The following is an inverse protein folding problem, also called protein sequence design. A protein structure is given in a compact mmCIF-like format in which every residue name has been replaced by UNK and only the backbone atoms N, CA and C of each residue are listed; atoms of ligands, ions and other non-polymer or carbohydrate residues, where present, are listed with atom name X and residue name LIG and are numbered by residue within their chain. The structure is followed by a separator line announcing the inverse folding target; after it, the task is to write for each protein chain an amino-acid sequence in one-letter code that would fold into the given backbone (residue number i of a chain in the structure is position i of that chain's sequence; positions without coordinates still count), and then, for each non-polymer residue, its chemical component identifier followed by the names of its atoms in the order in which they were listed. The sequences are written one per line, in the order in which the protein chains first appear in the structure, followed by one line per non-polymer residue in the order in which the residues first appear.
data_IF_726700236138
#
_entry.id   IF_726700236138
#
_cell.length_a   1.000
_cell.length_b   1.000
_cell.length_c   1.000
_cell.angle_alpha   90.00
_cell.angle_beta   90.00
_cell.angle_gamma   90.00
#
_symmetry.space_group_name_H-M   'P 1'
#
loop_
_entity.id
_entity.type
_entity.pdbx_description
1 polymer ?
#
# COMPACT_ATOMS: atom_id res chain seq x y z
N UNK A 1 -19.56 -62.70 47.18
CA UNK A 1 -18.50 -62.89 46.07
C UNK A 1 -18.88 -61.27 46.14
N UNK A 2 -17.78 -60.63 46.47
CA UNK A 2 -17.44 -58.86 46.21
C UNK A 2 -17.51 -58.54 44.62
N UNK A 3 -18.22 -57.47 43.88
CA UNK A 3 -17.63 -57.33 42.29
C UNK A 3 -16.70 -55.91 42.77
N UNK A 4 -15.84 -55.67 42.02
CA UNK A 4 -14.99 -54.61 42.45
C UNK A 4 -14.65 -53.68 40.78
N UNK A 5 -15.94 -52.61 41.55
CA UNK A 5 -15.87 -51.57 40.20
C UNK A 5 -14.86 -50.51 39.89
N UNK A 6 -14.05 -51.04 38.57
CA UNK A 6 -12.61 -50.16 38.65
C UNK A 6 -13.30 -48.93 37.44
N UNK A 7 -13.10 -47.72 38.51
CA UNK A 7 -13.78 -46.78 37.65
C UNK A 7 -12.80 -46.10 36.94
N UNK A 8 -12.95 -46.07 35.57
CA UNK A 8 -11.38 -45.40 34.77
C UNK A 8 -11.64 -43.87 34.72
N UNK A 9 -10.78 -43.12 35.25
CA UNK A 9 -10.30 -41.80 35.20
C UNK A 9 -10.03 -41.14 33.53
N UNK A 10 -10.66 -41.03 32.94
CA UNK A 10 -10.31 -40.63 31.56
C UNK A 10 -9.69 -38.99 32.03
N UNK A 11 -8.06 -38.87 32.32
CA UNK A 11 -7.57 -37.28 31.79
C UNK A 11 -7.86 -37.15 30.67
N UNK A 12 -8.66 -35.77 30.00
CA UNK A 12 -8.53 -35.28 29.06
C UNK A 12 -7.74 -34.00 29.07
N UNK A 13 -6.82 -34.38 28.29
CA UNK A 13 -5.05 -33.46 28.40
C UNK A 13 -5.81 -32.17 27.56
N UNK A 14 -6.55 -31.34 27.64
CA UNK A 14 -6.61 -30.19 27.39
C UNK A 14 -5.50 -29.65 26.67
N UNK A 15 -5.35 -29.91 25.34
CA UNK A 15 -4.30 -28.87 24.70
C UNK A 15 -4.58 -27.64 25.05
N UNK A 16 -3.61 -26.48 25.48
CA UNK A 16 -3.98 -25.00 25.14
C UNK A 16 -4.35 -24.35 23.96
N UNK A 17 -5.95 -23.94 23.68
CA UNK A 17 -5.94 -23.56 22.39
C UNK A 17 -5.18 -22.52 22.47
N UNK A 18 -3.68 -22.19 21.82
CA UNK A 18 -3.07 -21.11 21.32
C UNK A 18 -4.25 -20.14 20.28
N UNK A 19 -4.24 -18.70 20.87
CA UNK A 19 -5.29 -17.86 20.54
C UNK A 19 -4.81 -17.26 19.48
N UNK A 20 -4.81 -17.10 18.09
CA UNK A 20 -4.13 -16.35 17.26
C UNK A 20 -3.94 -15.21 17.26
N UNK A 21 -2.09 -14.19 17.41
CA UNK A 21 -2.19 -13.44 17.82
C UNK A 21 -3.21 -12.43 16.92
N UNK A 22 -4.01 -11.37 17.61
CA UNK A 22 -5.08 -10.43 16.60
C UNK A 22 -3.99 -9.54 16.24
N UNK A 23 -3.70 -8.91 14.81
CA UNK A 23 -3.16 -7.79 14.08
C UNK A 23 -3.97 -7.14 13.67
N UNK A 24 -4.36 -5.58 13.91
CA UNK A 24 -4.83 -4.34 13.24
C UNK A 24 -4.17 -3.86 12.55
N UNK A 25 -4.35 -3.81 11.34
CA UNK A 25 -4.26 -3.26 10.51
C UNK A 25 -4.94 -2.19 9.17
N UNK A 26 -4.10 -0.71 8.68
CA UNK A 26 -5.00 -0.22 8.12
C UNK A 26 -4.63 0.48 6.54
N UNK A 27 -4.79 0.07 5.71
CA UNK A 27 -5.00 -0.29 4.25
C UNK A 27 -5.49 0.95 3.64
N UNK A 28 -3.97 1.95 2.87
CA UNK A 28 -3.92 2.73 1.80
C UNK A 28 -5.20 1.93 0.44
N UNK A 29 -6.15 1.95 0.33
CA UNK A 29 -7.14 1.95 -0.64
C UNK A 29 -7.18 0.42 -1.43
N UNK A 30 -8.78 -0.01 -0.86
CA UNK A 30 -8.89 -0.89 -1.58
C UNK A 30 -8.77 -1.29 -2.71
N UNK A 31 -8.60 -2.80 -3.24
CA UNK A 31 -8.17 -2.77 -4.43
C UNK A 31 -7.64 -2.86 -5.63
N UNK A 32 -6.50 -2.05 -5.12
CA UNK A 32 -4.93 -2.39 -5.87
C UNK A 32 -4.46 -3.81 -5.80
N UNK A 33 -3.84 -3.74 -7.12
CA UNK A 33 -2.86 -5.64 -6.56
C UNK A 33 -2.20 -5.55 -5.69
N UNK A 34 -1.11 -4.40 -4.79
CA UNK A 34 -0.30 -4.18 -4.25
C UNK A 34 -0.85 -4.27 -2.88
N UNK A 35 -2.07 -3.90 -2.82
CA UNK A 35 -3.24 -3.75 -1.60
C UNK A 35 -3.98 -4.75 -1.02
N UNK A 36 -4.12 -5.97 -2.54
CA UNK A 36 -4.61 -6.99 -2.14
C UNK A 36 -4.16 -8.38 -1.65
N UNK A 37 -2.88 -7.98 -0.79
CA UNK A 37 -1.56 -9.49 -0.40
C UNK A 37 -2.73 -9.49 0.63
N UNK A 38 -3.12 -9.30 1.58
CA UNK A 38 -3.78 -9.40 2.85
C UNK A 38 -4.76 -9.96 2.90
N UNK A 39 -5.33 -9.16 2.07
CA UNK A 39 -7.14 -10.26 1.08
C UNK A 39 -6.69 -11.44 0.86
N UNK A 40 -5.50 -11.55 -0.08
CA UNK A 40 -5.60 -12.97 -0.74
C UNK A 40 -4.74 -14.05 0.38
N UNK A 41 -3.91 -13.65 0.93
CA UNK A 41 -2.90 -13.95 1.69
C UNK A 41 -3.87 -15.03 3.06
N UNK A 42 -5.08 -14.13 3.53
CA UNK A 42 -6.20 -14.06 4.34
C UNK A 42 -6.90 -15.46 3.67
N UNK A 43 -7.83 -15.40 3.04
CA UNK A 43 -8.90 -16.43 2.09
C UNK A 43 -7.90 -17.25 1.65
N UNK A 44 -6.72 -17.36 1.31
CA UNK A 44 -5.57 -18.44 1.43
C UNK A 44 -5.33 -19.78 2.83
N UNK A 45 -5.42 -18.94 3.86
CA UNK A 45 -5.53 -19.46 4.68
C UNK A 45 -3.60 -18.83 5.21
N UNK A 46 -3.49 -18.59 4.90
CA UNK A 46 -1.61 -18.21 5.20
C UNK A 46 -1.21 -17.61 6.12
N UNK A 47 -2.01 -16.34 6.50
CA UNK A 47 -1.95 -15.56 8.23
C UNK A 47 -2.27 -16.55 9.30
N UNK A 48 -3.40 -17.50 8.93
CA UNK A 48 -3.77 -18.33 9.90
C UNK A 48 -2.90 -19.58 10.29
N UNK A 49 -1.91 -19.82 9.67
CA UNK A 49 -0.91 -20.82 9.40
C UNK A 49 0.10 -20.73 10.40
N UNK A 50 0.58 -19.06 10.53
CA UNK A 50 1.56 -18.65 10.85
C UNK A 50 1.05 -17.99 12.41
N UNK A 51 -0.40 -18.28 12.52
CA UNK A 51 -1.16 -17.90 13.73
C UNK A 51 -1.53 -16.32 14.40
N UNK A 52 -1.64 -15.67 12.97
CA UNK A 52 -1.88 -14.75 13.04
C UNK A 52 -3.66 -14.59 12.59
N UNK A 53 -4.09 -13.71 12.65
CA UNK A 53 -5.39 -12.88 12.71
C UNK A 53 -5.18 -11.64 12.09
N UNK A 54 -5.81 -10.92 10.89
CA UNK A 54 -5.31 -9.84 10.72
C UNK A 54 -6.66 -9.27 9.92
N UNK A 55 -7.02 -8.16 11.23
CA UNK A 55 -8.18 -7.00 11.32
C UNK A 55 -7.54 -6.02 10.24
N UNK A 56 -8.41 -5.47 9.04
CA UNK A 56 -8.35 -4.76 8.51
C UNK A 56 -9.06 -3.38 8.68
N UNK A 57 -9.01 -2.29 8.60
CA UNK A 57 -9.59 -1.24 7.86
C UNK A 57 -9.17 -0.60 6.51
N UNK A 58 -9.96 -0.42 5.52
CA UNK A 58 -9.71 0.15 4.37
C UNK A 58 -9.54 1.87 4.69
N UNK A 59 -8.78 2.55 3.85
CA UNK A 59 -8.35 4.65 3.95
C UNK A 59 -8.52 4.73 2.63
N UNK A 60 -8.44 5.71 2.70
CA UNK A 60 -8.29 6.83 1.16
C UNK A 60 -7.40 7.60 1.06
N UNK A 61 -6.21 6.76 1.57
CA UNK A 61 -4.65 7.22 1.19
C UNK A 61 -3.80 7.28 2.46
N UNK A 62 -2.21 7.73 2.51
CA UNK A 62 -1.57 7.42 3.73
C UNK A 62 -1.90 7.98 4.49
N UNK A 63 -2.25 9.35 4.37
CA UNK A 63 -2.73 10.22 5.50
C UNK A 63 -3.44 9.62 6.59
N UNK A 64 -4.12 9.23 6.36
CA UNK A 64 -5.45 8.64 7.03
C UNK A 64 -4.75 6.80 7.24
N UNK A 65 -4.09 6.06 6.63
CA UNK A 65 -3.33 5.50 7.10
C UNK A 65 -2.17 5.17 8.24
N UNK A 66 -1.79 6.45 8.00
CA UNK A 66 -0.70 6.46 9.09
C UNK A 66 -0.83 7.18 10.47
N UNK A 67 -2.39 8.06 10.54
CA UNK A 67 -2.59 7.88 11.75
C UNK A 67 -2.81 7.10 12.97
N UNK A 68 -3.88 6.50 12.47
CA UNK A 68 -3.99 5.27 13.35
C UNK A 68 -2.76 4.38 13.60
N UNK A 69 -1.99 3.97 13.20
CA UNK A 69 -0.85 3.93 13.23
C UNK A 69 0.30 4.79 14.18
N UNK A 70 0.42 6.08 14.60
CA UNK A 70 0.72 6.61 14.96
C UNK A 70 0.38 6.67 16.46
N UNK A 71 -1.16 7.12 16.72
CA UNK A 71 -1.73 7.00 17.83
C UNK A 71 -1.50 5.47 18.62
N UNK A 72 -1.10 4.76 17.61
CA UNK A 72 -1.12 3.07 18.61
C UNK A 72 -2.87 2.72 18.28
N UNK A 73 -3.54 2.80 17.83
CA UNK A 73 -5.00 2.49 17.57
C UNK A 73 -5.03 1.50 16.58
N UNK A 74 -3.84 0.91 15.70
CA UNK A 74 -3.66 0.16 14.84
C UNK A 74 -2.11 -0.54 15.29
N UNK A 75 -1.53 -1.82 14.88
CA UNK A 75 -0.35 -2.34 14.86
C UNK A 75 0.44 -2.15 13.22
N UNK A 76 -0.05 -1.88 12.87
CA UNK A 76 0.34 -1.42 10.76
C UNK A 76 -0.41 -0.85 9.96
N UNK A 77 0.41 -0.26 9.08
CA UNK A 77 0.41 0.48 8.17
C UNK A 77 0.45 0.05 6.71
N UNK A 78 -0.03 0.10 5.85
CA UNK A 78 0.04 -0.30 4.72
C UNK A 78 -0.14 0.31 3.19
N UNK A 79 0.25 0.66 2.45
CA UNK A 79 0.38 1.68 1.28
C UNK A 79 0.45 2.78 1.87
N UNK A 80 1.26 2.91 2.79
CA UNK A 80 2.19 4.81 3.11
C UNK A 80 2.78 4.85 2.27
N UNK A 81 2.99 6.09 1.81
CA UNK A 81 3.80 7.02 0.77
C UNK A 81 5.54 6.99 1.63
N UNK A 82 6.39 6.46 1.21
CA UNK A 82 7.57 6.78 1.67
C UNK A 82 8.02 7.89 2.05
N UNK A 83 7.96 9.14 1.24
CA UNK A 83 8.14 10.30 2.07
C UNK A 83 7.31 11.05 3.02
N UNK A 84 6.09 10.71 3.06
CA UNK A 84 5.11 10.67 4.39
C UNK A 84 5.11 10.30 5.81
N UNK A 85 6.03 8.47 5.33
CA UNK A 85 6.50 8.16 6.59
C UNK A 85 7.95 9.06 7.04
N UNK A 86 8.86 9.28 6.65
CA UNK A 86 9.89 10.21 6.57
C UNK A 86 9.53 10.98 7.33
N UNK A 87 8.53 12.06 6.51
CA UNK A 87 8.36 13.24 7.32
C UNK A 87 7.73 12.99 8.64
N UNK A 88 6.82 11.68 8.47
CA UNK A 88 6.15 12.12 9.92
C UNK A 88 7.21 11.10 11.25
N UNK A 89 8.24 10.10 10.78
CA UNK A 89 9.42 10.22 11.66
C UNK A 89 10.28 11.45 11.99
N UNK A 90 10.13 12.24 11.23
CA UNK A 90 11.34 13.46 11.61
C UNK A 90 10.70 14.58 12.59
N UNK A 91 9.02 14.21 12.30
CA UNK A 91 8.25 15.09 13.61
C UNK A 91 8.35 14.92 14.47
N UNK A 92 9.02 13.30 14.83
CA UNK A 92 8.99 12.59 16.23
C UNK A 92 7.95 11.60 16.17
N UNK A 93 7.17 11.41 14.95
CA UNK A 93 5.96 10.40 15.38
C UNK A 93 6.79 8.85 15.25
N UNK A 94 6.09 7.91 16.51
CA UNK A 94 6.74 6.66 16.94
C UNK A 94 6.60 5.64 15.66
N UNK A 95 7.17 6.13 14.63
CA UNK A 95 6.93 5.38 13.51
C UNK A 95 8.02 4.37 13.34
N UNK A 96 8.17 3.23 12.39
CA UNK A 96 8.85 2.17 11.89
C UNK A 96 8.98 1.74 10.56
N UNK A 97 9.86 2.06 9.55
CA UNK A 97 9.40 1.13 8.38
C UNK A 97 9.91 -0.10 8.54
N UNK A 98 9.09 -1.26 7.95
CA UNK A 98 9.07 -2.80 8.62
C UNK A 98 9.04 -3.50 7.30
N UNK A 99 8.89 -2.95 5.62
CA UNK A 99 9.30 -3.67 4.58
C UNK A 99 8.89 -2.18 3.32
N UNK A 100 9.37 -2.65 2.28
CA UNK A 100 8.78 -2.11 1.23
C UNK A 100 7.72 -2.80 0.97
N UNK A 101 6.85 -2.07 -0.12
CA UNK A 101 5.47 -2.62 -0.19
C UNK A 101 5.21 -2.25 -1.86
N UNK A 102 5.47 -1.23 -2.54
CA UNK A 102 5.69 -1.21 -3.90
C UNK A 102 6.83 -0.22 -3.90
N UNK A 103 7.54 -1.09 -5.14
CA UNK A 103 8.84 -0.53 -5.70
C UNK A 103 8.77 0.45 -7.22
N UNK A 104 8.54 1.73 -7.75
CA UNK A 104 7.35 1.74 -8.87
C UNK A 104 6.33 2.29 -8.19
N UNK A 105 5.56 2.34 -9.41
CA UNK A 105 4.31 2.72 -9.54
C UNK A 105 3.56 2.54 -10.29
N UNK A 106 2.36 1.81 -10.41
CA UNK A 106 1.36 1.60 -11.86
C UNK A 106 0.16 2.62 -11.97
N UNK A 107 0.44 3.69 -11.24
CA UNK A 107 -0.25 4.68 -11.18
C UNK A 107 -0.35 5.66 -12.59
N UNK A 108 -1.48 6.63 -12.89
CA UNK A 108 -1.61 7.19 -13.62
C UNK A 108 -2.76 8.27 -13.45
N UNK A 109 -2.72 9.03 -14.05
CA UNK A 109 -3.08 10.56 -14.67
C UNK A 109 -3.94 10.96 -15.47
N UNK A 110 -5.24 11.27 -15.33
CA UNK A 110 -5.89 10.87 -16.67
C UNK A 110 -6.73 12.04 -16.91
N UNK A 111 -7.54 12.06 -17.55
CA UNK A 111 -8.66 13.57 -17.98
C UNK A 111 -9.49 12.98 -18.75
N UNK A 112 -10.83 13.86 -18.59
CA UNK A 112 -12.17 13.26 -19.57
C UNK A 112 -12.01 13.50 -21.20
N UNK A 113 -12.22 12.16 -21.98
CA UNK A 113 -12.31 12.32 -23.43
C UNK A 113 -12.47 13.67 -23.87
N UNK A 114 -13.06 14.51 -23.49
CA UNK A 114 -13.94 15.53 -23.97
C UNK A 114 -12.93 16.81 -23.65
N UNK A 115 -11.90 16.61 -22.58
CA UNK A 115 -11.20 17.54 -22.46
C UNK A 115 -10.16 18.11 -23.12
N UNK A 116 -9.99 19.71 -22.98
CA UNK A 116 -8.89 20.45 -23.69
C UNK A 116 -7.91 19.54 -23.39
N UNK A 117 -7.24 18.85 -21.76
CA UNK A 117 -5.69 18.45 -21.49
C UNK A 117 -5.87 16.95 -21.82
N UNK A 118 -4.35 17.29 -22.69
CA UNK A 118 -4.24 15.95 -23.48
C UNK A 118 -2.56 15.98 -22.73
N UNK A 119 -1.87 16.45 -22.33
CA UNK A 119 -0.76 16.10 -21.51
C UNK A 119 -0.89 17.00 -20.17
N UNK A 120 0.72 16.22 -19.23
CA UNK A 120 0.82 17.44 -17.98
C UNK A 120 1.11 19.24 -18.06
N UNK A 121 1.55 19.43 -19.46
CA UNK A 121 1.88 20.55 -20.23
C UNK A 121 0.39 21.54 -19.93
N UNK A 122 -0.77 20.71 -20.66
CA UNK A 122 -2.07 21.20 -20.79
C UNK A 122 -2.52 21.90 -19.18
N UNK A 123 -1.95 21.53 -18.07
CA UNK A 123 -2.66 21.59 -17.04
C UNK A 123 -2.28 23.29 -15.94
N UNK A 124 -2.05 24.14 -16.76
CA UNK A 124 -1.67 25.29 -16.42
C UNK A 124 -3.03 25.89 -15.84
N UNK A 125 -3.05 26.59 -14.73
CA UNK A 125 -4.47 26.77 -13.75
C UNK A 125 -5.00 25.75 -13.55
N UNK A 126 -5.03 24.55 -13.78
CA UNK A 126 -6.17 22.98 -13.88
C UNK A 126 -5.75 22.26 -12.56
N UNK A 127 -6.56 21.88 -11.97
CA UNK A 127 -6.98 20.73 -10.68
C UNK A 127 -6.27 19.71 -11.25
N UNK A 128 -5.13 18.47 -10.84
CA UNK A 128 -4.32 17.50 -10.69
C UNK A 128 -4.78 16.67 -9.34
N UNK A 129 -4.85 15.63 -9.25
CA UNK A 129 -5.02 15.03 -8.15
C UNK A 129 -4.46 13.81 -7.52
N UNK A 130 -4.61 13.79 -6.46
CA UNK A 130 -3.77 13.08 -5.66
C UNK A 130 -4.43 12.42 -4.34
N UNK A 131 -4.24 11.25 -3.89
CA UNK A 131 -5.07 10.47 -2.72
C UNK A 131 -5.17 11.97 -2.01
N UNK A 132 -3.92 11.56 -1.00
CA UNK A 132 -4.11 12.42 0.28
C UNK A 132 -2.42 13.20 0.32
N UNK A 133 -2.44 14.38 1.45
CA UNK A 133 -1.03 14.92 1.66
C UNK A 133 -0.44 13.47 2.42
N UNK A 134 0.81 13.21 1.68
CA UNK A 134 2.07 12.77 2.89
C UNK A 134 1.83 11.52 1.57
N UNK A 135 0.85 11.12 0.58
CA UNK A 135 0.80 10.33 -0.40
C UNK A 135 1.40 9.92 -1.43
N UNK A 136 2.33 8.36 -1.82
CA UNK A 136 3.05 8.19 -2.87
C UNK A 136 2.48 9.48 -4.43
N UNK A 137 0.95 9.10 -4.67
CA UNK A 137 0.72 10.13 -5.91
C UNK A 137 0.90 11.65 -5.13
N UNK A 138 0.94 12.30 -4.04
CA UNK A 138 1.30 13.10 -4.05
C UNK A 138 2.45 13.93 -4.42
N UNK A 139 3.31 12.78 -4.01
CA UNK A 139 4.82 13.22 -3.99
C UNK A 139 4.83 13.53 -5.64
N UNK A 140 3.99 12.01 -6.73
CA UNK A 140 4.80 12.06 -7.56
C UNK A 140 3.82 13.11 -8.63
N UNK A 141 2.59 13.67 -8.20
CA UNK A 141 2.01 15.16 -8.42
C UNK A 141 3.01 16.33 -8.18
N UNK A 142 3.93 16.38 -6.91
CA UNK A 142 4.66 17.42 -6.80
C UNK A 142 6.06 17.14 -7.41
N UNK A 143 6.10 16.05 -7.55
CA UNK A 143 7.68 15.61 -9.00
C UNK A 143 7.48 15.98 -10.63
N UNK A 144 6.00 16.25 -10.56
CA UNK A 144 5.69 16.63 -12.32
C UNK A 144 5.74 17.82 -12.33
N UNK A 145 4.93 18.52 -11.14
CA UNK A 145 4.96 19.95 -10.66
C UNK A 145 6.37 20.84 -11.00
N UNK A 146 7.77 20.00 -10.38
CA UNK A 146 8.81 20.42 -10.15
C UNK A 146 9.42 20.25 -11.84
N UNK A 147 9.45 18.58 -12.00
CA UNK A 147 10.25 18.86 -13.40
C UNK A 147 9.59 19.17 -14.43
N UNK A 148 8.72 19.49 -14.68
CA UNK A 148 7.85 19.69 -16.39
C UNK A 148 7.95 21.17 -16.22
N UNK A 149 8.19 21.74 -14.96
CA UNK A 149 7.58 23.56 -14.50
C UNK A 149 5.99 23.27 -14.69
N UNK A 150 5.27 22.82 -13.96
CA UNK A 150 3.86 23.11 -14.00
C UNK A 150 3.07 23.93 -13.13
N UNK A 151 1.85 24.74 -13.55
CA UNK A 151 1.67 25.73 -13.11
C UNK A 151 0.13 25.13 -12.52
N UNK A 152 -0.01 24.01 -12.05
CA UNK A 152 -1.26 23.19 -11.91
C UNK A 152 -1.76 23.72 -10.42
N UNK A 153 -3.11 22.95 -9.78
CA UNK A 153 -3.37 23.47 -8.19
C UNK A 153 -3.39 22.16 -8.04
N UNK A 154 -2.41 20.94 -7.14
CA UNK A 154 -2.38 20.07 -6.51
C UNK A 154 -3.95 19.79 -5.73
N UNK A 155 -4.89 18.86 -6.08
CA UNK A 155 -5.94 18.64 -5.06
C UNK A 155 -6.24 17.18 -4.98
N UNK A 156 -6.63 17.23 -3.02
CA UNK A 156 -6.79 15.93 -2.89
C UNK A 156 -8.46 14.81 -3.30
N UNK A 157 -8.14 14.19 -3.59
CA UNK A 157 -9.64 13.56 -4.08
C UNK A 157 -9.45 12.15 -3.47
N UNK A 158 -8.93 11.39 -2.35
CA UNK A 158 -9.08 10.41 -1.90
C UNK A 158 -8.82 8.97 -2.50
N UNK A 159 -9.67 7.99 -3.01
CA UNK A 159 -9.59 7.20 -3.48
C UNK A 159 -9.84 7.05 -5.08
N UNK A 160 -9.34 6.00 -6.00
CA UNK A 160 -9.61 6.68 -7.42
C UNK A 160 -11.05 6.75 -7.86
N UNK A 161 -12.20 5.83 -6.70
CA UNK A 161 -13.58 5.79 -7.15
C UNK A 161 -14.25 7.47 -6.81
N UNK A 162 -13.28 8.14 -5.70
CA UNK A 162 -13.78 9.46 -5.77
C UNK A 162 -13.34 10.42 -6.84
N UNK A 163 -12.06 9.95 -7.29
CA UNK A 163 -11.25 10.79 -8.16
C UNK A 163 -12.31 10.75 -9.52
N UNK A 164 -13.03 9.60 -9.73
CA UNK A 164 -13.13 9.66 -11.05
C UNK A 164 -14.52 10.02 -11.39
N UNK A 165 -15.39 10.46 -9.88
CA UNK A 165 -16.49 11.06 -9.91
C UNK A 165 -16.28 12.53 -10.00
N UNK A 166 -15.48 12.61 -9.01
CA UNK A 166 -15.04 14.18 -9.13
C UNK A 166 -14.32 14.93 -10.71
N UNK A 167 -13.88 13.73 -11.61
CA UNK A 167 -13.51 14.22 -12.68
C UNK A 167 -14.24 14.13 -13.87
N UNK A 168 -15.51 13.07 -13.28
CA UNK A 168 -16.53 12.89 -14.42
C UNK A 168 -17.71 13.89 -14.40
N UNK A 169 -17.75 15.24 -13.26
CA UNK A 169 -18.76 15.89 -12.79
C UNK A 169 -18.30 17.57 -12.54
N UNK A 170 -16.63 17.44 -13.61
CA UNK A 170 -16.07 18.69 -13.67
C UNK A 170 -15.25 19.49 -12.29
N UNK A 171 -15.11 18.19 -11.25
CA UNK A 171 -14.80 19.09 -9.67
C UNK A 171 -13.23 19.09 -10.28
N UNK A 172 -12.52 18.23 -10.65
CA UNK A 172 -11.23 18.28 -10.82
C UNK A 172 -11.09 17.86 -11.89
N UNK A 173 -10.11 18.53 -13.20
CA UNK A 173 -9.65 18.32 -14.35
C UNK A 173 -8.59 17.53 -14.50
N UNK A 174 -7.90 17.09 -13.73
CA UNK A 174 -6.79 15.44 -14.12
C UNK A 174 -7.55 14.59 -13.42
N UNK A 175 -7.55 13.80 -13.12
CA UNK A 175 -7.73 12.64 -12.11
C UNK A 175 -6.77 11.50 -11.92
N UNK A 176 -6.45 11.06 -10.95
CA UNK A 176 -5.54 9.76 -10.99
C UNK A 176 -6.11 8.44 -10.63
N UNK A 177 -5.62 7.18 -10.67
CA UNK A 177 -5.86 6.01 -10.42
C UNK A 177 -4.47 5.29 -10.67
N UNK A 178 -4.88 3.69 -10.15
CA UNK A 178 -4.14 2.95 -9.92
C UNK A 178 -5.04 1.29 -10.80
N UNK A 179 -4.24 0.60 -11.59
CA UNK A 179 -5.22 -0.53 -11.47
C UNK A 179 -5.62 -1.14 -10.74
N UNK A 180 -7.05 -1.82 -11.27
CA UNK A 180 -7.76 -1.89 -11.70
C UNK A 180 -8.66 -0.78 -12.25
N UNK A 181 -8.64 0.54 -11.45
CA UNK A 181 -9.33 1.52 -11.31
C UNK A 181 -9.33 2.47 -12.89
N UNK A 182 -10.61 2.60 -13.39
CA UNK A 182 -10.40 3.54 -14.78
C UNK A 182 -9.77 2.80 -16.06
N UNK A 183 -9.32 1.71 -15.95
CA UNK A 183 -9.36 0.60 -16.91
C UNK A 183 -10.35 0.48 -18.36
N UNK A 184 -11.46 0.39 -17.61
CA UNK A 184 -12.76 0.28 -18.04
C UNK A 184 -13.36 1.45 -18.90
N UNK A 185 -13.13 2.30 -18.02
CA UNK A 185 -13.36 4.04 -18.89
C UNK A 185 -12.11 4.19 -19.66
N UNK A 186 -11.18 3.80 -19.75
CA UNK A 186 -9.95 4.01 -20.75
C UNK A 186 -10.51 2.96 -22.02
N UNK A 187 -10.53 1.81 -21.87
CA UNK A 187 -11.50 1.01 -22.92
C UNK A 187 -12.88 1.62 -23.16
N UNK A 188 -13.70 1.93 -22.86
CA UNK A 188 -14.75 2.89 -23.44
C UNK A 188 -14.27 4.17 -23.80
N UNK A 189 -13.47 4.88 -23.91
CA UNK A 189 -13.26 5.79 -24.26
C UNK A 189 -13.70 7.23 -23.51
N UNK A 190 -14.04 6.90 -22.53
CA UNK A 190 -14.81 8.17 -21.38
C UNK A 190 -13.16 8.85 -21.08
N UNK A 191 -12.55 8.20 -20.72
CA UNK A 191 -11.39 8.92 -20.33
C UNK A 191 -9.55 8.47 -20.99
N UNK A 192 -8.90 9.76 -21.12
CA UNK A 192 -7.57 9.50 -21.72
C UNK A 192 -6.27 9.52 -20.95
N UNK A 193 -5.53 8.65 -20.63
CA UNK A 193 -4.29 8.89 -20.40
C UNK A 193 -3.34 9.65 -20.40
N UNK A 194 -3.17 10.56 -19.12
CA UNK A 194 -2.48 12.18 -19.61
C UNK A 194 -1.12 11.83 -19.53
N UNK A 195 -1.14 11.32 -18.09
CA UNK A 195 0.45 10.69 -17.66
C UNK A 195 0.56 9.46 -17.27
N UNK A 196 1.79 8.95 -16.47
CA UNK A 196 1.86 8.10 -15.78
C UNK A 196 2.58 8.21 -15.14
N UNK A 197 2.89 7.68 -13.86
CA UNK A 197 4.20 7.36 -12.25
C UNK A 197 5.19 7.90 -13.05
N UNK A 198 5.64 6.54 -13.64
CA UNK A 198 7.13 6.74 -14.15
C UNK A 198 7.20 8.09 -15.01
N UNK A 199 6.39 8.91 -15.66
CA UNK A 199 7.44 9.92 -15.89
C UNK A 199 7.76 10.84 -15.02
N UNK A 200 7.72 10.60 -13.81
CA UNK A 200 8.40 11.35 -13.11
C UNK A 200 9.56 10.46 -12.38
N UNK A 201 10.82 11.43 -12.75
CA UNK A 201 12.09 10.72 -12.17
C UNK A 201 12.37 10.12 -10.82
N UNK A 202 11.51 10.42 -9.84
CA UNK A 202 11.33 10.12 -8.44
C UNK A 202 10.49 8.59 -8.60
N UNK A 203 10.24 7.90 -8.84
CA UNK A 203 9.81 6.68 -9.58
C UNK A 203 10.35 5.43 -10.16
N UNK A 204 11.50 5.69 -10.50
CA UNK A 204 12.49 4.90 -11.61
C UNK A 204 12.80 4.12 -10.18
N UNK A 205 12.73 2.82 -10.24
CA UNK A 205 13.89 2.08 -9.55
C UNK A 205 13.73 2.85 -7.62
N UNK A 206 12.74 3.42 -7.11
CA UNK A 206 12.62 3.92 -6.06
C UNK A 206 11.37 3.18 -4.99
N UNK A 207 11.60 3.07 -3.67
CA UNK A 207 10.68 2.15 -2.83
C UNK A 207 9.48 3.43 -2.87
N UNK A 208 8.60 3.72 -3.30
CA UNK A 208 7.47 4.97 -3.18
C UNK A 208 6.28 4.62 -2.23
N UNK A 209 6.41 2.91 -1.73
CA UNK A 209 5.58 2.84 -0.56
C UNK A 209 5.84 1.74 0.08
N UNK A 210 5.80 2.41 1.78
CA UNK A 210 6.30 1.29 2.41
C UNK A 210 5.04 0.98 3.93
N UNK A 211 5.16 -0.60 4.36
CA UNK A 211 4.91 -0.88 5.60
C UNK A 211 5.40 -0.61 6.94
N UNK A 212 4.63 -0.07 7.36
CA UNK A 212 5.00 1.07 8.79
C UNK A 212 4.21 0.23 9.90
N UNK A 213 4.81 -0.13 11.36
CA UNK A 213 4.56 -0.17 12.35
C UNK A 213 4.69 0.83 13.23
N UNK A 214 3.51 0.58 14.77
CA UNK A 214 3.99 1.88 15.79
C UNK A 214 5.16 1.20 16.29
N UNK A 215 6.34 1.87 16.77
CA UNK A 215 7.53 1.19 17.27
C UNK A 215 6.97 0.62 18.42
N UNK A 216 5.91 1.19 19.35
CA UNK A 216 5.84 0.47 20.78
C UNK A 216 5.59 -1.16 20.38
N UNK A 217 4.60 -1.16 19.22
CA UNK A 217 4.21 -2.11 18.82
C UNK A 217 5.33 -3.51 18.18
N UNK A 218 6.14 -2.76 17.40
CA UNK A 218 7.31 -3.35 17.05
C UNK A 218 8.43 -4.22 18.40
N UNK A 219 8.76 -2.95 19.28
CA UNK A 219 9.29 -3.18 20.42
C UNK A 219 8.80 -4.25 21.70
N UNK A 220 7.58 -4.40 21.54
CA UNK A 220 6.67 -5.36 22.34
C UNK A 220 6.06 -6.55 21.63
N UNK A 221 6.33 -6.49 20.60
CA UNK A 221 5.40 -7.96 19.59
C UNK A 221 6.22 -7.85 18.59
N UNK A 222 7.53 -8.23 18.70
CA UNK A 222 8.28 -8.39 17.36
C UNK A 222 8.64 -9.79 16.74
N UNK A 223 7.82 -10.60 18.14
CA UNK A 223 8.27 -12.08 17.42
C UNK A 223 7.01 -12.15 16.34
N UNK A 224 5.64 -11.13 16.79
CA UNK A 224 4.39 -11.53 15.77
C UNK A 224 4.50 -10.56 14.78
N UNK A 225 5.29 -9.64 14.67
CA UNK A 225 6.01 -9.03 13.58
C UNK A 225 6.56 -9.82 12.71
N UNK A 226 7.84 -10.36 12.85
CA UNK A 226 8.51 -11.52 12.41
C UNK A 226 7.59 -12.63 11.71
N UNK A 227 7.24 -12.94 12.42
CA UNK A 227 5.96 -14.02 11.35
C UNK A 227 4.92 -13.54 10.71
N UNK A 228 4.52 -12.22 10.98
CA UNK A 228 3.42 -11.53 9.85
C UNK A 228 4.26 -11.35 8.42
N UNK A 229 5.63 -10.62 8.73
CA UNK A 229 6.71 -10.52 7.84
C UNK A 229 7.04 -11.96 6.65
N UNK A 230 7.41 -13.33 7.55
CA UNK A 230 7.21 -14.25 7.10
C UNK A 230 6.14 -14.75 6.06
N UNK A 231 4.73 -14.87 6.63
CA UNK A 231 3.44 -15.22 6.11
C UNK A 231 3.10 -14.18 4.88
N UNK A 232 3.53 -12.72 5.07
CA UNK A 232 3.55 -11.53 4.38
C UNK A 232 4.17 -11.78 2.63
N UNK A 233 5.59 -12.61 3.01
CA UNK A 233 6.12 -13.27 1.77
C UNK A 233 5.57 -14.14 1.36
N UNK A 234 4.93 -14.95 1.81
CA UNK A 234 4.57 -16.05 1.81
C UNK A 234 3.44 -15.90 0.54
N UNK A 235 2.74 -14.63 0.83
CA UNK A 235 1.42 -14.48 0.21
C UNK A 235 1.62 -13.79 -0.69
N UNK A 236 2.94 -12.98 -1.11
CA UNK A 236 2.84 -12.18 -2.19
C UNK A 236 3.41 -13.93 -3.50
N UNK A 237 4.06 -14.91 -2.70
CA UNK A 237 4.34 -15.74 -3.46
C UNK A 237 3.26 -16.70 -4.24
N UNK A 238 2.58 -16.63 -3.12
CA UNK A 238 1.25 -17.55 -3.67
C UNK A 238 0.02 -16.18 -4.48
N UNK A 239 0.58 -15.33 -4.48
CA UNK A 239 -0.37 -14.02 -5.77
C UNK A 239 0.41 -14.62 -7.27
N UNK A 240 1.63 -14.98 -7.45
CA UNK A 240 1.97 -15.02 -8.54
C UNK A 240 2.24 -16.57 -8.34
N UNK A 241 1.62 -17.51 -7.91
CA UNK A 241 1.51 -18.94 -8.55
C UNK A 241 0.89 -18.91 -9.76
N UNK A 242 0.84 -20.30 -9.83
CA UNK A 242 -0.16 -20.66 -11.51
C UNK A 242 -1.57 -20.82 -10.61
N UNK A 243 -1.73 -20.70 -9.06
CA UNK A 243 -3.49 -21.23 -8.21
C UNK A 243 -3.96 -20.02 -9.25
N UNK A 244 -5.05 -20.73 -10.15
CA UNK A 244 -5.90 -20.24 -10.70
C UNK A 244 -6.88 -19.70 -9.57
N UNK A 245 -7.52 -20.03 -8.25
CA UNK A 245 -7.70 -19.43 -7.27
C UNK A 245 -8.00 -17.97 -6.89
N UNK A 246 -6.19 -17.46 -7.14
CA UNK A 246 -5.42 -15.89 -6.96
C UNK A 246 -6.38 -14.93 -7.89
N UNK A 247 -6.32 -15.70 -9.23
CA UNK A 247 -7.12 -14.56 -10.08
C UNK A 247 -8.54 -14.71 -9.75
N UNK A 248 -8.94 -15.42 -9.28
CA UNK A 248 -10.53 -15.63 -9.05
C UNK A 248 -10.96 -15.03 -7.87
N UNK A 249 -10.79 -15.26 -6.55
CA UNK A 249 -10.30 -14.02 -5.40
C UNK A 249 -10.01 -12.83 -5.84
N UNK A 250 -8.71 -12.28 -6.42
CA UNK A 250 -9.23 -10.93 -6.97
C UNK A 250 -9.88 -10.62 -7.32
N UNK A 251 -10.36 -11.03 -8.35
CA UNK A 251 -11.40 -10.57 -9.27
C UNK A 251 -12.97 -10.31 -8.85
N UNK A 252 -13.25 -11.39 -7.52
CA UNK A 252 -14.14 -10.67 -6.59
C UNK A 252 -13.95 -10.05 -6.17
N UNK A 253 -13.13 -10.00 -5.57
CA UNK A 253 -12.88 -8.38 -4.03
C UNK A 253 -12.62 -7.49 -5.00
N UNK A 254 -12.46 -7.02 -5.84
CA UNK A 254 -12.33 -5.73 -7.15
C UNK A 254 -13.58 -5.77 -7.97
N UNK A 255 -14.71 -6.50 -8.16
CA UNK A 255 -15.68 -6.71 -8.88
C UNK A 255 -15.45 -6.93 -10.25
N UNK A 256 -14.25 -7.07 -11.07
CA UNK A 256 -14.19 -7.19 -12.50
C UNK A 256 -13.89 -8.70 -13.03
N UNK A 257 -14.28 -8.70 -14.12
CA UNK A 257 -13.77 -9.91 -14.64
C UNK A 257 -12.54 -10.99 -14.68
N UNK A 258 -12.16 -11.98 -14.28
CA UNK A 258 -11.10 -12.72 -14.42
C UNK A 258 -10.16 -11.97 -15.20
N UNK A 259 -10.35 -12.17 -16.64
CA UNK A 259 -9.46 -11.76 -17.72
C UNK A 259 -8.79 -10.28 -17.22
N UNK A 260 -9.49 -9.54 -16.95
CA UNK A 260 -8.92 -8.33 -15.93
C UNK A 260 -8.21 -7.83 -14.95
N UNK A 261 -8.54 -9.08 -13.88
CA UNK A 261 -7.83 -9.02 -12.91
C UNK A 261 -6.76 -9.71 -13.19
N UNK A 262 -6.38 -10.42 -14.35
CA UNK A 262 -5.21 -10.93 -14.60
C UNK A 262 -4.03 -10.23 -15.73
N UNK A 263 -4.87 -9.30 -16.09
CA UNK A 263 -4.52 -8.12 -16.72
C UNK A 263 -3.39 -7.25 -16.03
N UNK A 264 -4.00 -6.84 -14.93
CA UNK A 264 -3.72 -5.86 -13.73
C UNK A 264 -2.77 -6.54 -13.17
N UNK A 265 -2.39 -7.57 -12.81
CA UNK A 265 -0.85 -8.97 -12.64
C UNK A 265 -0.07 -8.69 -13.42
N UNK A 266 -0.48 -8.82 -14.54
CA UNK A 266 0.36 -9.44 -15.48
C UNK A 266 1.38 -8.14 -16.09
N UNK A 267 0.68 -7.00 -16.57
CA UNK A 267 0.73 -6.47 -17.20
C UNK A 267 1.34 -4.86 -16.27
N UNK A 268 0.90 -4.92 -14.85
CA UNK A 268 0.89 -3.59 -13.83
C UNK A 268 1.91 -4.02 -12.79
N UNK A 269 1.72 -5.23 -12.12
CA UNK A 269 2.57 -5.64 -10.87
C UNK A 269 3.29 -6.73 -10.78
N UNK A 270 4.65 -6.71 -11.71
CA UNK A 270 5.89 -7.30 -11.54
C UNK A 270 6.05 -7.56 -9.92
N UNK A 271 6.20 -8.94 -9.59
CA UNK A 271 6.57 -9.44 -8.50
C UNK A 271 7.83 -8.74 -7.77
N UNK A 272 8.61 -8.88 -8.57
CA UNK A 272 9.71 -8.15 -7.90
C UNK A 272 9.62 -6.44 -7.36
N UNK A 273 8.68 -6.14 -8.03
CA UNK A 273 8.09 -4.29 -7.54
C UNK A 273 7.56 -4.69 -5.82
N UNK A 274 6.41 -5.60 -5.64
CA UNK A 274 6.13 -6.10 -4.20
C UNK A 274 7.32 -6.56 -3.52
N UNK A 275 8.10 -7.00 -3.42
CA UNK A 275 9.30 -7.64 -2.43
C UNK A 275 9.42 -6.59 -1.66
N UNK A 276 9.36 -7.55 0.09
CA UNK A 276 9.42 -5.99 1.23
C UNK A 276 10.96 -6.37 1.74
N UNK A 277 11.85 -6.64 1.13
CA UNK A 277 12.96 -6.87 1.91
C UNK A 277 14.27 -5.65 1.54
N UNK A 278 13.79 -4.69 0.90
CA UNK A 278 14.64 -3.39 0.52
C UNK A 278 14.06 -2.70 0.27
N UNK A 279 14.09 -1.08 0.73
CA UNK A 279 13.59 0.24 0.43
C UNK A 279 15.13 0.96 -0.21
N UNK A 280 14.76 0.86 -1.38
CA UNK A 280 15.51 0.88 -2.62
C UNK A 280 15.45 2.53 -3.21
N UNK A 281 16.61 3.37 -3.02
CA UNK A 281 16.58 4.37 -4.06
C UNK A 281 16.83 5.96 -3.06
N UNK A 282 16.92 4.96 -1.66
CA UNK A 282 16.72 6.16 -0.51
C UNK A 282 18.16 6.82 -0.88
N UNK A 283 18.78 6.98 -1.62
CA UNK A 283 20.05 8.08 -2.31
C UNK A 283 19.27 8.88 -2.89
N UNK A 284 18.32 8.69 -4.24
CA UNK A 284 17.65 9.45 -4.85
C UNK A 284 15.96 10.17 -3.91
N UNK A 285 15.59 9.07 -2.98
CA UNK A 285 14.67 9.82 -2.56
C UNK A 285 14.77 10.84 -1.57
N UNK A 286 15.81 10.87 -0.57
CA UNK A 286 16.28 11.61 0.57
C UNK A 286 16.34 13.54 0.11
N UNK A 287 17.26 13.41 -1.06
CA UNK A 287 17.59 14.87 -2.03
C UNK A 287 15.41 14.95 -2.29
N UNK A 288 14.99 14.39 -2.64
CA UNK A 288 13.48 14.64 -2.82
C UNK A 288 12.56 15.08 -1.92
N UNK A 289 12.87 14.06 -0.81
CA UNK A 289 11.89 14.65 0.40
C UNK A 289 12.08 16.06 0.62
N UNK A 290 13.69 16.32 0.55
CA UNK A 290 14.17 17.57 0.76
C UNK A 290 13.14 19.09 -0.15
N UNK A 291 14.12 18.47 -1.65
CA UNK A 291 13.45 19.78 -2.01
C UNK A 291 11.83 19.69 -2.78
N UNK A 292 10.70 18.39 -2.21
CA UNK A 292 9.54 18.83 -1.90
C UNK A 292 9.23 19.04 -0.94
N UNK A 293 10.15 19.40 0.26
CA UNK A 293 8.95 20.18 1.35
C UNK A 293 8.89 18.73 2.45
N UNK A 294 9.09 17.71 2.19
CA UNK A 294 8.47 16.40 3.32
C UNK A 294 9.56 16.68 4.14
N UNK A 295 10.57 16.63 4.18
CA UNK A 295 11.13 17.13 5.72
C UNK A 295 12.50 18.44 5.24
N UNK A 296 12.97 19.51 6.10
CA UNK A 296 14.06 20.11 6.45
C UNK A 296 15.21 20.05 6.05
N UNK A 297 15.68 18.65 6.55
CA UNK A 297 16.96 17.98 5.89
C UNK A 297 17.35 17.16 5.57
N UNK A 298 17.99 16.39 5.30
CA UNK A 298 17.93 14.61 5.18
C UNK A 298 18.18 14.64 6.15
N UNK A 299 17.39 13.18 6.26
CA UNK A 299 17.77 12.53 7.75
C UNK A 299 19.29 11.60 7.62
N UNK A 300 19.91 11.85 8.94
CA UNK A 300 21.40 10.72 9.17
C UNK A 300 21.33 9.39 9.23
N UNK A 301 22.26 8.75 8.73
CA UNK A 301 22.56 7.33 8.84
C UNK A 301 22.09 6.78 10.29
N UNK A 302 21.90 7.27 11.30
CA UNK A 302 21.14 6.64 12.50
C UNK A 302 19.86 6.61 12.47
N UNK A 303 19.30 7.94 12.27
CA UNK A 303 17.84 8.41 11.99
C UNK A 303 17.53 7.24 11.24
N UNK A 304 18.37 7.30 9.64
CA UNK A 304 17.71 6.09 8.97
C UNK A 304 17.37 4.76 9.46
N UNK A 305 18.79 4.17 10.38
CA UNK A 305 18.73 2.97 10.95
C UNK A 305 17.62 2.95 12.17
N UNK A 306 17.15 3.88 12.67
CA UNK A 306 16.12 3.49 13.62
C UNK A 306 14.69 3.81 12.66
N UNK A 307 14.16 4.57 11.80
CA UNK A 307 13.35 4.68 11.03
C UNK A 307 13.01 3.23 10.52
N UNK A 308 14.07 2.65 9.56
CA UNK A 308 13.75 1.12 8.70
C UNK A 308 14.23 0.35 9.32
N UNK A 309 13.31 -0.64 9.51
CA UNK A 309 13.48 -2.07 10.54
C UNK A 309 13.05 -2.88 9.95
N UNK A 310 13.99 -3.33 8.99
CA UNK A 310 12.87 -4.21 7.45
C UNK A 310 12.97 -6.06 8.89
N UNK A 311 11.98 -6.72 9.25
CA UNK A 311 11.61 -7.46 9.90
C UNK A 311 11.70 -8.83 9.56
N UNK A 312 12.10 -10.18 9.61
CA UNK A 312 12.58 -11.40 9.15
C UNK A 312 12.78 -11.62 7.66
N UNK A 313 13.91 -10.80 7.40
CA UNK A 313 14.98 -11.28 6.27
C UNK A 313 15.04 -12.57 6.28
N UNK A 314 14.81 -13.08 5.08
CA UNK A 314 15.80 -14.49 4.76
C UNK A 314 17.15 -14.34 4.44
#
# INVERSE_FOLDING_TARGET
MKRLTVLMLALTLATPAWSADRLKATLGQKGNWDTAIIHLGTRAGIFARHNIEVETVYTSGSGETLQPVISGSVDLGFAVGTLGAMAAYAKGAPVRIIGAQATGAADYWYAKASSPVKTLKDTADKTIAFSTRGSSTNSIVLAFMKEFDLKAKPTPTGNPASTLTAVMTDQVDVGWASPPFGLKEIEEGRIRVVARATDASIVKGQTIRVIVANADVLAKRKDMIVRFMQAYREAIDYMYSDNPQVIKDYAEFVQVPEPLAKRVRDDFFPKSLLWPDEIKGLDTLMPEAVSLKFIAEPLTQAQLGELIQIQGKK
#
